data_IF_511973163908
#
_entry.id   IF_511973163908
#
_cell.length_a   1.000
_cell.length_b   1.000
_cell.length_c   1.000
_cell.angle_alpha   90.00
_cell.angle_beta   90.00
_cell.angle_gamma   90.00
#
_symmetry.space_group_name_H-M   'P 1'
#
loop_
_entity.id
_entity.type
_entity.pdbx_description
1 polymer ?
#
# COMPACT_ATOMS: atom_id res chain seq x y z
N UNK A 1 8.10 5.64 22.99
CA UNK A 1 7.21 6.23 22.12
C UNK A 1 6.68 4.40 21.65
N UNK A 2 5.11 4.21 21.54
CA UNK A 2 4.45 3.16 21.41
C UNK A 2 3.79 3.67 19.61
N UNK A 3 4.15 2.97 18.80
CA UNK A 3 3.32 3.35 17.60
C UNK A 3 2.27 3.05 17.28
N UNK A 4 1.48 3.88 16.94
CA UNK A 4 -0.57 3.51 16.54
C UNK A 4 0.10 2.62 15.16
N UNK A 5 -1.00 1.62 15.15
CA UNK A 5 -0.89 0.71 14.79
C UNK A 5 0.38 -0.29 14.31
N UNK A 6 1.31 0.06 15.45
CA UNK A 6 2.96 -0.69 15.38
C UNK A 6 2.07 -2.37 16.20
N UNK A 7 3.41 -3.35 15.68
CA UNK A 7 3.05 -4.95 16.36
C UNK A 7 4.52 -4.92 16.93
N UNK A 8 4.08 -4.96 18.05
CA UNK A 8 5.51 -5.24 18.95
C UNK A 8 5.88 -6.91 19.13
N UNK A 9 6.97 -6.70 18.62
CA UNK A 9 7.75 -8.27 18.53
C UNK A 9 8.72 -8.42 19.20
N UNK A 10 9.39 -7.60 20.46
CA UNK A 10 9.97 -7.69 21.37
C UNK A 10 10.15 -8.84 22.33
N UNK A 11 8.87 -9.17 22.97
CA UNK A 11 8.70 -10.43 23.53
C UNK A 11 7.84 -11.57 23.01
N UNK A 12 7.64 -11.19 21.74
CA UNK A 12 7.13 -12.58 20.99
C UNK A 12 6.56 -12.40 19.75
N UNK A 13 7.53 -12.84 18.91
CA UNK A 13 7.55 -13.00 17.76
C UNK A 13 6.60 -13.30 16.53
N UNK A 14 5.29 -13.74 17.35
CA UNK A 14 4.34 -14.62 16.68
C UNK A 14 3.10 -13.28 16.53
N UNK A 15 3.25 -12.16 17.43
CA UNK A 15 2.40 -11.12 18.09
C UNK A 15 1.62 -10.79 16.92
N UNK A 16 0.80 -10.68 16.92
CA UNK A 16 -0.23 -9.76 15.72
C UNK A 16 -1.34 -9.08 15.92
N UNK A 17 -1.02 -8.74 16.98
CA UNK A 17 -1.75 -7.32 17.49
C UNK A 17 -1.17 -6.39 17.22
N UNK A 18 -2.19 -5.01 16.78
CA UNK A 18 -1.99 -3.52 16.71
C UNK A 18 -2.11 -3.19 18.01
N UNK A 19 -1.70 -2.03 18.14
CA UNK A 19 -1.32 -0.97 18.98
C UNK A 19 -2.47 -0.12 18.88
N UNK A 20 -3.14 0.72 19.52
CA UNK A 20 -4.17 1.70 19.50
C UNK A 20 -5.41 1.38 19.47
N UNK A 21 -5.70 0.33 20.00
CA UNK A 21 -6.94 -0.17 20.46
C UNK A 21 -7.70 0.63 22.15
N UNK A 22 -6.90 1.27 22.48
CA UNK A 22 -7.01 2.11 23.44
C UNK A 22 -7.54 3.33 22.97
N UNK A 23 -7.60 3.67 21.71
CA UNK A 23 -8.06 4.86 20.99
C UNK A 23 -9.52 4.07 20.52
N UNK A 24 -9.99 3.43 20.33
CA UNK A 24 -11.49 2.82 19.29
C UNK A 24 -12.37 3.26 20.52
N UNK A 25 -13.07 3.80 19.83
CA UNK A 25 -14.48 4.50 20.29
C UNK A 25 -15.59 3.32 19.34
N UNK A 26 -15.58 3.30 18.13
CA UNK A 26 -16.61 2.50 17.71
C UNK A 26 -15.89 1.40 16.39
N UNK A 27 -16.56 0.61 16.78
CA UNK A 27 -16.67 -0.85 15.89
C UNK A 27 -17.63 -1.41 14.95
N UNK A 28 -17.60 -1.73 13.84
CA UNK A 28 -18.69 -2.10 12.99
C UNK A 28 -19.38 -2.94 13.54
N UNK A 29 -20.93 -3.35 13.45
CA UNK A 29 -21.57 -5.07 13.59
C UNK A 29 -20.99 -6.08 12.93
N UNK A 30 -21.24 -6.95 13.98
CA UNK A 30 -20.59 -8.37 13.35
C UNK A 30 -21.21 -8.24 12.35
N UNK A 31 -22.34 -7.91 12.23
CA UNK A 31 -23.40 -8.21 10.67
C UNK A 31 -22.37 -7.54 9.22
N UNK A 32 -22.14 -6.36 9.49
CA UNK A 32 -21.33 -5.82 8.53
C UNK A 32 -19.77 -6.39 7.99
N UNK A 33 -19.46 -7.23 9.80
CA UNK A 33 -17.50 -7.80 9.83
C UNK A 33 -17.99 -8.91 8.70
N UNK A 34 -19.00 -9.64 9.09
CA UNK A 34 -19.09 -10.95 8.52
C UNK A 34 -19.20 -10.82 7.13
N UNK A 35 -20.06 -9.58 6.68
CA UNK A 35 -20.25 -9.56 5.38
C UNK A 35 -19.22 -9.04 4.58
N UNK A 36 -18.33 -8.35 5.31
CA UNK A 36 -16.74 -7.50 4.36
C UNK A 36 -16.38 -9.06 4.13
N UNK A 37 -16.20 -9.71 5.31
CA UNK A 37 -15.13 -10.55 5.11
C UNK A 37 -15.71 -11.90 3.94
N UNK A 38 -16.46 -12.18 3.92
CA UNK A 38 -17.17 -13.28 2.86
C UNK A 38 -17.08 -12.48 1.94
N UNK A 39 -17.45 -11.36 1.32
CA UNK A 39 -17.43 -10.28 0.14
C UNK A 39 -15.86 -10.07 0.08
N UNK A 40 -14.90 -10.02 0.75
CA UNK A 40 -13.54 -9.75 0.55
C UNK A 40 -12.77 -11.16 -0.22
N UNK A 41 -13.30 -12.38 0.57
CA UNK A 41 -12.96 -13.43 -0.11
C UNK A 41 -13.63 -13.78 -1.06
N UNK A 42 -14.59 -13.37 -1.58
CA UNK A 42 -14.66 -13.43 -3.32
C UNK A 42 -14.26 -12.72 -3.70
N UNK A 43 -13.96 -11.27 -4.18
CA UNK A 43 -13.33 -10.51 -4.40
C UNK A 43 -11.70 -10.57 -4.51
N UNK A 44 -10.75 -11.58 -3.78
CA UNK A 44 -9.98 -12.09 -3.64
C UNK A 44 -9.86 -13.75 -5.03
N UNK A 45 -10.95 -14.05 -4.87
CA UNK A 45 -11.37 -15.16 -5.78
C UNK A 45 -11.61 -14.90 -7.38
N UNK A 46 -11.92 -13.41 -7.23
CA UNK A 46 -12.21 -12.87 -8.37
C UNK A 46 -10.81 -12.03 -9.16
N UNK A 47 -10.35 -11.52 -8.31
CA UNK A 47 -8.66 -11.24 -8.70
C UNK A 47 -7.41 -12.50 -8.77
N UNK A 48 -8.05 -13.41 -8.49
CA UNK A 48 -7.62 -15.32 -8.72
C UNK A 48 -7.69 -15.47 -10.22
N UNK A 49 -8.60 -15.14 -10.57
CA UNK A 49 -9.54 -15.61 -12.11
C UNK A 49 -9.17 -14.50 -12.86
N UNK A 50 -8.72 -13.33 -12.82
CA UNK A 50 -8.75 -12.29 -14.12
C UNK A 50 -7.25 -12.59 -14.37
N UNK A 51 -6.40 -13.32 -13.56
CA UNK A 51 -5.10 -13.51 -13.60
C UNK A 51 -5.05 -14.68 -14.62
N UNK A 52 -3.69 -14.75 -15.53
CA UNK A 52 -3.18 -16.05 -16.33
C UNK A 52 -2.74 -16.76 -15.36
N UNK A 53 -3.44 -18.18 -15.75
CA UNK A 53 -2.69 -19.24 -15.06
C UNK A 53 -0.98 -19.41 -14.70
N UNK A 54 -1.00 -19.67 -13.24
CA UNK A 54 0.36 -19.69 -13.12
C UNK A 54 1.37 -20.26 -14.07
N UNK A 55 1.40 -21.13 -14.96
CA UNK A 55 2.31 -21.85 -15.98
C UNK A 55 2.19 -21.11 -16.96
N UNK A 56 1.36 -20.26 -17.50
CA UNK A 56 1.46 -19.31 -18.38
C UNK A 56 2.24 -17.88 -18.12
N UNK A 57 1.97 -17.35 -16.60
CA UNK A 57 3.11 -16.42 -16.07
C UNK A 57 4.39 -16.54 -15.87
N UNK A 58 4.29 -18.03 -15.72
CA UNK A 58 6.08 -18.10 -15.59
C UNK A 58 6.28 -17.96 -16.78
N UNK A 59 6.09 -19.05 -17.62
CA UNK A 59 6.38 -18.61 -19.29
C UNK A 59 6.54 -17.10 -19.90
N UNK A 60 5.52 -16.18 -19.48
CA UNK A 60 5.58 -14.92 -20.28
C UNK A 60 7.02 -14.26 -19.19
N UNK A 61 7.32 -14.39 -18.07
CA UNK A 61 8.06 -14.04 -17.31
C UNK A 61 9.58 -14.72 -17.57
N UNK A 62 9.43 -15.49 -17.80
CA UNK A 62 10.78 -15.79 -18.65
C UNK A 62 11.33 -15.81 -20.05
N UNK A 63 10.34 -15.68 -20.60
CA UNK A 63 10.30 -14.89 -22.34
C UNK A 63 10.91 -13.19 -21.52
N UNK A 64 10.50 -12.38 -21.00
CA UNK A 64 10.69 -11.27 -20.49
C UNK A 64 11.89 -11.19 -19.70
N UNK A 65 12.22 -11.93 -18.95
CA UNK A 65 14.08 -12.01 -18.67
C UNK A 65 14.58 -12.40 -20.17
N UNK A 66 14.92 -13.85 -20.42
CA UNK A 66 15.46 -14.14 -21.52
C UNK A 66 15.67 -12.59 -22.56
N UNK A 67 14.82 -11.99 -23.01
CA UNK A 67 14.82 -10.92 -23.78
C UNK A 67 15.71 -9.51 -23.28
N UNK A 68 15.69 -9.51 -22.27
CA UNK A 68 16.08 -8.46 -21.40
C UNK A 68 17.93 -8.58 -21.23
N UNK A 69 17.62 -9.82 -20.85
CA UNK A 69 19.54 -10.47 -21.21
C UNK A 69 20.03 -10.10 -22.39
N UNK A 70 19.17 -11.00 -23.58
CA UNK A 70 19.88 -10.61 -24.75
C UNK A 70 20.36 -8.79 -25.04
N UNK A 71 19.22 -8.10 -25.02
CA UNK A 71 19.33 -7.12 -24.84
C UNK A 71 20.57 -6.09 -24.05
N UNK A 72 20.56 -6.54 -22.79
CA UNK A 72 21.97 -6.36 -22.16
C UNK A 72 22.90 -6.59 -22.52
N UNK A 73 22.85 -7.83 -22.96
CA UNK A 73 24.31 -8.85 -23.94
C UNK A 73 24.61 -7.13 -25.04
N UNK A 74 23.72 -7.24 -25.97
CA UNK A 74 23.94 -6.88 -27.18
C UNK A 74 24.26 -4.71 -27.10
N UNK A 75 23.73 -4.56 -25.75
CA UNK A 75 24.27 -3.03 -25.61
C UNK A 75 26.01 -3.28 -25.03
N UNK A 76 26.13 -4.06 -24.57
CA UNK A 76 27.90 -4.36 -24.07
C UNK A 76 29.05 -4.35 -24.93
N UNK A 77 28.18 -5.24 -26.37
CA UNK A 77 28.97 -5.77 -27.15
C UNK A 77 30.09 -4.62 -27.77
N UNK A 78 30.77 -4.71 -27.77
CA UNK A 78 31.81 -3.85 -28.64
C UNK A 78 32.34 -4.07 -30.12
N UNK A 79 30.97 -4.96 -30.61
CA UNK A 79 30.96 -5.45 -32.10
C UNK A 79 29.34 -4.69 -32.33
N UNK A 80 29.87 -4.69 -33.84
CA UNK A 80 28.14 -4.08 -34.99
C UNK A 80 27.50 -4.84 -34.43
N UNK A 81 25.87 -4.78 -34.69
CA UNK A 81 24.73 -5.45 -34.30
C UNK A 81 24.82 -6.47 -35.89
N UNK A 82 25.32 -5.87 -37.12
CA UNK A 82 25.47 -7.23 -38.26
C UNK A 82 26.45 -8.08 -37.46
N UNK A 83 27.27 -7.62 -37.34
CA UNK A 83 28.76 -8.54 -36.83
C UNK A 83 28.58 -9.40 -35.82
N UNK A 84 28.00 -8.65 -34.54
CA UNK A 84 26.89 -9.91 -33.25
C UNK A 84 25.87 -10.76 -34.20
N UNK A 85 25.18 -10.18 -35.23
CA UNK A 85 24.23 -11.40 -36.14
C UNK A 85 24.78 -12.25 -36.84
N UNK A 86 26.11 -12.21 -37.08
CA UNK A 86 26.82 -12.88 -38.46
C UNK A 86 27.21 -14.33 -36.52
N UNK A 87 28.05 -13.88 -35.99
CA UNK A 87 28.78 -14.61 -34.56
C UNK A 87 27.53 -15.42 -34.26
N UNK A 88 26.16 -14.83 -33.65
CA UNK A 88 25.59 -15.65 -32.70
C UNK A 88 23.46 -15.45 -33.38
N UNK A 89 23.64 -15.56 -34.97
CA UNK A 89 22.26 -15.72 -35.45
C UNK A 89 20.76 -16.14 -34.55
N UNK A 90 21.46 -17.16 -33.91
CA UNK A 90 20.30 -18.09 -33.21
C UNK A 90 19.69 -17.06 -31.65
N UNK A 91 20.68 -16.27 -31.02
CA UNK A 91 20.39 -15.21 -30.17
C UNK A 91 19.42 -14.40 -30.57
N UNK A 92 19.03 -13.66 -32.09
CA UNK A 92 17.97 -13.23 -32.61
C UNK A 92 16.97 -13.71 -33.21
N UNK A 93 17.04 -14.70 -33.31
CA UNK A 93 16.20 -15.53 -33.35
C UNK A 93 15.16 -16.02 -31.94
N UNK A 94 16.03 -16.18 -31.33
CA UNK A 94 15.58 -16.12 -29.59
C UNK A 94 14.47 -15.46 -29.24
N UNK A 95 15.49 -14.10 -28.89
CA UNK A 95 14.72 -13.18 -28.91
C UNK A 95 13.19 -12.65 -29.28
N UNK A 96 13.26 -12.70 -31.02
CA UNK A 96 12.02 -12.70 -31.48
C UNK A 96 11.01 -13.17 -31.04
N UNK A 97 11.12 -15.19 -30.90
CA UNK A 97 10.14 -15.76 -30.35
C UNK A 97 9.59 -15.55 -28.99
N UNK A 98 10.87 -14.93 -28.49
CA UNK A 98 10.37 -14.79 -26.58
C UNK A 98 9.76 -13.60 -26.53
N UNK A 99 9.89 -12.43 -27.52
CA UNK A 99 9.15 -11.48 -27.73
C UNK A 99 7.71 -11.50 -27.87
N UNK A 100 7.29 -12.18 -29.22
CA UNK A 100 6.21 -12.42 -29.62
C UNK A 100 5.25 -13.49 -28.52
N UNK A 101 6.03 -14.48 -27.92
CA UNK A 101 5.66 -14.88 -26.93
C UNK A 101 4.79 -14.44 -25.88
N UNK A 102 6.06 -13.27 -25.47
CA UNK A 102 5.44 -12.21 -24.46
C UNK A 102 4.16 -11.50 -24.40
N UNK A 103 4.49 -10.78 -25.52
CA UNK A 103 3.50 -9.94 -26.54
C UNK A 103 1.95 -10.84 -26.53
N UNK A 104 2.14 -12.25 -27.06
CA UNK A 104 0.45 -12.96 -26.72
C UNK A 104 0.26 -13.09 -25.52
N UNK A 105 0.94 -13.66 -24.37
CA UNK A 105 0.63 -13.65 -22.83
C UNK A 105 0.18 -12.60 -22.38
N UNK A 106 1.03 -11.52 -22.59
CA UNK A 106 -0.02 -10.54 -22.20
C UNK A 106 -1.25 -9.85 -22.55
N UNK A 107 -1.56 -9.43 -23.92
CA UNK A 107 -2.72 -9.63 -24.96
C UNK A 107 -3.56 -10.77 -24.19
N UNK A 108 -3.29 -11.78 -24.24
CA UNK A 108 -3.80 -13.14 -23.96
C UNK A 108 -4.72 -12.65 -22.36
N UNK A 109 -3.73 -12.32 -21.45
CA UNK A 109 -3.68 -11.86 -19.97
C UNK A 109 -4.72 -10.77 -19.64
N UNK A 110 -4.99 -9.81 -20.25
CA UNK A 110 -5.36 -8.42 -20.75
C UNK A 110 -7.20 -8.48 -21.09
N UNK A 111 -6.65 -9.67 -21.74
CA UNK A 111 -8.34 -9.84 -22.23
C UNK A 111 -9.19 -10.75 -21.32
N UNK A 112 -8.33 -11.84 -20.51
CA UNK A 112 -9.02 -12.82 -19.34
C UNK A 112 -9.57 -11.57 -18.29
N UNK A 113 -8.40 -10.43 -17.81
CA UNK A 113 -8.80 -10.00 -16.79
C UNK A 113 -9.99 -8.96 -17.64
N UNK A 114 -10.46 -8.27 -18.85
CA UNK A 114 -11.35 -7.69 -18.69
C UNK A 114 -12.68 -8.20 -19.20
N UNK A 115 -12.71 -9.83 -19.49
CA UNK A 115 -13.73 -10.65 -18.85
C UNK A 115 -14.22 -11.10 -17.87
N UNK A 116 -13.09 -11.20 -17.47
CA UNK A 116 -13.32 -11.28 -15.71
C UNK A 116 -14.13 -10.25 -15.11
N UNK A 117 -13.52 -9.01 -15.37
CA UNK A 117 -14.44 -8.09 -14.74
C UNK A 117 -15.61 -7.39 -15.00
N UNK A 118 -15.89 -7.52 -16.31
CA UNK A 118 -17.02 -7.32 -17.25
C UNK A 118 -18.34 -8.43 -17.05
N UNK A 119 -18.04 -9.57 -16.43
CA UNK A 119 -18.62 -10.63 -15.86
C UNK A 119 -19.99 -9.75 -15.25
N UNK A 120 -21.34 -10.52 -15.29
CA UNK A 120 -22.49 -9.21 -14.13
C UNK A 120 -21.75 -9.98 -12.86
N UNK A 121 -21.79 -11.07 -12.72
CA UNK A 121 -21.60 -11.91 -11.29
C UNK A 121 -20.22 -11.31 -10.43
N UNK A 122 -18.91 -10.78 -11.21
CA UNK A 122 -18.53 -10.01 -10.83
C UNK A 122 -18.62 -9.09 -10.36
N UNK A 123 -18.92 -8.02 -11.45
CA UNK A 123 -19.61 -6.72 -11.15
C UNK A 123 -20.73 -6.26 -9.83
N UNK A 124 -21.81 -7.68 -9.54
CA UNK A 124 -22.52 -7.40 -8.74
C UNK A 124 -21.74 -7.85 -7.20
N UNK A 125 -20.90 -8.39 -7.52
CA UNK A 125 -19.78 -9.05 -5.87
C UNK A 125 -19.20 -7.26 -5.70
N UNK A 126 -18.44 -6.97 -6.68
CA UNK A 126 -17.61 -5.55 -6.62
C UNK A 126 -18.89 -4.51 -6.10
N UNK A 127 -20.20 -3.95 -6.54
CA UNK A 127 -20.49 -3.46 -6.08
C UNK A 127 -21.28 -3.50 -4.77
N UNK A 128 -21.32 -4.87 -4.40
CA UNK A 128 -21.69 -5.38 -2.93
C UNK A 128 -20.82 -4.92 -2.43
N UNK A 129 -19.65 -5.05 -2.44
CA UNK A 129 -18.43 -4.61 -1.84
C UNK A 129 -18.20 -3.20 -1.85
N UNK A 130 -18.68 -2.72 -2.39
CA UNK A 130 -18.44 -0.85 -2.45
C UNK A 130 -19.86 -0.70 -1.50
N UNK A 131 -21.12 -1.18 -1.39
CA UNK A 131 -22.31 -1.21 -0.93
C UNK A 131 -21.97 -1.34 0.57
N UNK A 132 -21.08 -2.60 1.14
CA UNK A 132 -20.71 -2.39 2.67
C UNK A 132 -19.64 -1.58 3.02
N UNK A 133 -18.73 -1.39 2.42
CA UNK A 133 -17.79 -0.54 3.06
C UNK A 133 -18.59 0.72 3.31
N UNK A 134 -19.57 1.24 2.05
CA UNK A 134 -20.28 2.78 2.68
C UNK A 134 -20.93 2.15 3.57
N UNK A 135 -21.39 1.31 3.97
CA UNK A 135 -22.60 1.11 4.83
C UNK A 135 -21.64 1.03 6.62
N UNK A 136 -20.75 0.20 6.40
CA UNK A 136 -19.63 0.55 7.58
C UNK A 136 -19.22 1.87 8.06
N UNK A 137 -18.68 2.38 6.36
CA UNK A 137 -18.69 3.56 7.25
C UNK A 137 -19.67 4.91 7.67
N UNK A 138 -20.94 4.63 7.35
CA UNK A 138 -22.03 5.14 7.48
C UNK A 138 -22.40 4.76 9.08
N UNK A 139 -21.95 3.71 9.61
CA UNK A 139 -22.56 2.94 10.92
C UNK A 139 -21.78 3.44 11.86
N UNK A 140 -19.92 3.54 11.21
CA UNK A 140 -19.51 4.43 12.03
C UNK A 140 -18.87 6.16 12.40
N UNK A 141 -20.14 6.75 11.65
CA UNK A 141 -20.33 8.23 11.64
C UNK A 141 -19.29 8.83 10.61
N UNK A 142 -19.13 7.90 9.60
CA UNK A 142 -17.99 9.18 9.10
C UNK A 142 -18.52 10.52 8.23
N UNK A 143 -18.57 11.46 8.37
CA UNK A 143 -18.98 12.37 7.65
C UNK A 143 -18.84 12.63 6.69
N UNK A 144 -19.40 13.30 4.99
CA UNK A 144 -18.95 13.53 4.03
C UNK A 144 -17.93 14.41 3.54
N UNK A 145 -17.16 15.30 4.47
CA UNK A 145 -16.55 15.58 4.35
C UNK A 145 -14.64 15.50 4.72
N UNK A 146 -15.10 14.21 5.71
CA UNK A 146 -14.11 13.37 5.93
C UNK A 146 -12.63 13.44 4.69
N UNK A 147 -11.83 13.09 5.04
CA UNK A 147 -10.71 13.02 3.71
C UNK A 147 -9.86 11.75 3.72
N UNK A 148 -9.74 10.93 2.51
CA UNK A 148 -8.83 9.44 2.62
C UNK A 148 -7.06 10.07 3.05
N UNK A 149 -6.48 9.20 4.27
CA UNK A 149 -5.48 9.56 4.49
C UNK A 149 -4.59 7.89 4.34
N UNK A 150 -3.52 8.20 4.28
CA UNK A 150 -2.61 6.85 4.22
C UNK A 150 -2.03 7.65 6.14
N UNK A 151 -1.76 6.21 6.84
CA UNK A 151 -0.50 5.65 8.03
C UNK A 151 -0.10 4.74 8.02
N UNK A 152 1.33 4.69 8.65
CA UNK A 152 1.97 3.51 8.38
C UNK A 152 1.98 2.77 9.54
N UNK A 153 2.00 1.61 8.86
CA UNK A 153 1.79 0.50 9.90
C UNK A 153 3.46 -0.36 9.64
N UNK A 154 3.66 -0.95 10.95
CA UNK A 154 5.19 -2.08 10.98
C UNK A 154 5.12 -2.39 12.30
N UNK A 155 5.84 -3.76 11.37
CA UNK A 155 6.22 -4.29 13.15
C UNK A 155 7.68 -3.71 14.22
N UNK A 156 7.71 -3.99 15.31
CA UNK A 156 8.66 -3.52 15.53
C UNK A 156 9.20 -4.46 17.17
N UNK A 157 10.66 -3.73 17.21
CA UNK A 157 11.19 -4.44 18.37
C UNK A 157 12.05 -2.92 19.44
N UNK A 158 11.38 -3.20 20.83
CA UNK A 158 11.93 -2.28 21.67
C UNK A 158 13.42 -2.58 22.16
N UNK A 159 14.24 -1.59 21.88
CA UNK A 159 15.86 -2.02 22.45
C UNK A 159 16.31 -1.10 23.10
N UNK A 160 16.55 -0.36 24.36
CA UNK A 160 16.91 0.27 25.31
C UNK A 160 16.46 1.82 25.45
N UNK A 161 14.35 1.31 25.09
CA UNK A 161 13.68 2.35 25.63
C UNK A 161 13.37 2.54 23.62
N UNK A 162 14.17 2.13 22.65
CA UNK A 162 13.96 2.99 21.42
C UNK A 162 13.14 1.97 20.49
N UNK A 163 11.99 2.40 20.24
CA UNK A 163 12.05 1.40 18.93
C UNK A 163 12.37 1.61 17.72
N UNK A 164 12.93 0.10 17.19
CA UNK A 164 13.62 -0.27 15.77
C UNK A 164 12.71 -0.91 15.18
N UNK A 165 12.38 -0.85 13.80
CA UNK A 165 11.50 -1.09 12.90
C UNK A 165 12.21 -2.93 12.60
N UNK A 166 11.10 -3.80 13.13
CA UNK A 166 11.78 -5.39 12.92
C UNK A 166 12.21 -5.72 11.84
N UNK A 167 12.13 -5.38 10.77
CA UNK A 167 12.44 -6.27 9.57
C UNK A 167 13.12 -5.23 8.65
N UNK A 168 14.78 -4.95 8.52
CA UNK A 168 15.40 -3.44 7.88
C UNK A 168 15.08 -4.01 6.43
N UNK A 169 14.66 -2.72 5.82
CA UNK A 169 14.35 -3.18 4.23
C UNK A 169 13.11 -4.13 3.66
N UNK A 170 12.12 -4.24 4.55
CA UNK A 170 10.57 -4.55 4.23
C UNK A 170 10.00 -3.24 3.94
N UNK A 171 8.80 -3.60 3.30
CA UNK A 171 8.82 -2.37 3.10
C UNK A 171 6.91 -1.99 4.16
N UNK A 172 7.22 -0.98 4.53
CA UNK A 172 6.00 -0.71 5.82
C UNK A 172 4.60 -0.52 4.81
N UNK A 173 3.40 -1.01 5.56
CA UNK A 173 2.26 -1.18 5.12
C UNK A 173 0.94 0.53 5.07
N UNK A 174 0.62 0.78 4.03
CA UNK A 174 0.01 1.99 3.73
C UNK A 174 -1.35 1.69 4.50
N UNK A 175 -1.57 1.95 5.51
CA UNK A 175 -2.97 1.57 5.95
C UNK A 175 -3.98 3.10 5.35
N UNK A 176 -5.34 2.69 4.59
CA UNK A 176 -6.14 3.72 4.19
C UNK A 176 -7.07 4.09 5.53
N UNK A 177 -7.09 5.81 5.87
CA UNK A 177 -8.38 5.51 7.10
C UNK A 177 -8.83 6.99 5.97
N UNK A 178 -10.20 7.16 6.94
CA UNK A 178 -10.71 8.42 6.67
C UNK A 178 -10.48 9.52 8.13
N UNK A 179 -9.95 10.37 7.88
CA UNK A 179 -9.57 11.42 8.93
C UNK A 179 -10.96 12.64 8.70
N UNK A 180 -11.05 13.22 9.84
CA UNK A 180 -11.75 14.25 10.27
C UNK A 180 -11.83 15.14 11.54
N UNK A 181 -11.76 16.11 12.15
CA UNK A 181 -12.15 16.69 13.00
C UNK A 181 -13.86 17.18 14.02
N UNK A 182 -13.47 17.12 15.22
CA UNK A 182 -14.59 17.77 15.86
C UNK A 182 -14.14 18.91 16.59
N UNK A 183 -14.75 19.63 17.54
CA UNK A 183 -14.25 20.08 18.87
C UNK A 183 -13.22 19.85 19.49
N UNK A 184 -13.19 18.80 19.76
CA UNK A 184 -12.34 17.85 21.08
C UNK A 184 -11.56 16.98 20.20
N UNK A 185 -11.44 15.94 19.41
CA UNK A 185 -10.91 14.89 18.82
C UNK A 185 -10.62 15.00 17.14
N UNK A 186 -9.67 14.43 16.77
CA UNK A 186 -9.14 14.13 15.69
C UNK A 186 -9.99 12.66 15.38
N UNK A 187 -10.29 12.04 14.70
CA UNK A 187 -10.76 10.71 13.84
C UNK A 187 -10.09 10.44 13.24
N UNK A 188 -9.55 8.91 13.24
CA UNK A 188 -9.15 8.02 12.24
C UNK A 188 -10.00 6.61 11.77
N UNK A 189 -10.69 6.67 10.81
CA UNK A 189 -12.17 5.39 10.54
C UNK A 189 -10.99 4.57 9.30
N UNK A 190 -11.33 3.40 9.76
CA UNK A 190 -11.25 2.55 8.72
C UNK A 190 -12.33 1.69 8.83
N UNK A 191 -12.52 0.43 7.93
CA UNK A 191 -13.32 -0.64 8.21
C UNK A 191 -13.04 -1.43 9.28
N UNK A 192 -12.03 -1.46 10.05
CA UNK A 192 -12.12 -2.41 11.29
C UNK A 192 -13.05 -1.54 13.04
N UNK A 193 -12.58 -0.16 12.58
CA UNK A 193 -13.35 0.86 13.36
C UNK A 193 -12.62 2.54 13.38
N UNK A 194 -13.59 3.33 14.44
CA UNK A 194 -13.43 4.47 14.64
C UNK A 194 -12.52 4.44 15.94
N UNK A 195 -11.22 5.33 15.56
CA UNK A 195 -10.28 5.41 16.60
C UNK A 195 -10.11 7.24 16.91
N UNK A 196 -10.11 7.42 17.77
CA UNK A 196 -10.96 8.62 18.58
C UNK A 196 -9.43 9.55 19.52
N UNK A 197 -8.52 10.67 18.68
CA UNK A 197 -7.79 11.34 19.35
C UNK A 197 -7.56 12.47 19.97
N UNK A 198 -7.50 12.54 21.08
CA UNK A 198 -8.24 14.09 21.59
C UNK A 198 -7.03 15.36 21.37
N UNK A 199 -7.37 16.20 20.79
CA UNK A 199 -6.51 17.31 19.69
C UNK A 199 -6.19 17.47 20.93
N UNK A 200 -6.20 18.18 22.41
CA UNK A 200 -5.54 17.84 23.87
C UNK A 200 -3.75 17.44 23.85
N UNK A 201 -4.41 16.14 23.00
CA UNK A 201 -3.39 15.08 23.67
C UNK A 201 -1.60 14.55 23.06
N UNK A 202 -2.50 15.99 21.60
CA UNK A 202 -1.08 16.57 20.27
C UNK A 202 -0.41 17.39 20.74
N UNK A 203 1.09 16.26 20.62
CA UNK A 203 2.17 17.52 21.42
C UNK A 203 2.72 18.15 20.19
N UNK A 204 3.54 17.41 19.49
CA UNK A 204 4.05 17.77 18.44
C UNK A 204 3.97 17.02 16.84
N UNK A 205 4.23 17.43 15.46
CA UNK A 205 4.53 16.52 14.56
C UNK A 205 6.09 16.98 14.22
N UNK A 206 7.11 15.54 14.09
CA UNK A 206 8.19 15.51 13.94
C UNK A 206 8.44 14.80 12.60
N UNK A 207 9.11 16.14 11.72
CA UNK A 207 9.92 15.04 10.62
C UNK A 207 10.90 14.39 10.95
N UNK A 208 10.89 13.18 10.41
CA UNK A 208 12.18 12.14 10.32
C UNK A 208 12.60 12.01 8.95
N UNK A 209 13.61 12.13 8.80
CA UNK A 209 14.75 12.57 7.37
C UNK A 209 15.47 11.06 7.25
N UNK A 210 14.68 10.08 7.63
CA UNK A 210 14.93 9.00 6.74
C UNK A 210 13.90 8.56 5.75
N UNK A 211 14.76 7.39 4.70
CA UNK A 211 13.96 6.84 3.76
C UNK A 211 13.12 5.75 4.38
N UNK A 212 11.77 5.29 3.79
CA UNK A 212 10.99 4.38 3.90
C UNK A 212 10.58 3.93 2.84
N UNK A 213 10.41 2.71 2.56
CA UNK A 213 9.23 2.18 1.51
C UNK A 213 8.20 1.79 1.91
N UNK A 214 7.15 2.08 0.90
CA UNK A 214 5.33 1.62 1.69
C UNK A 214 4.77 0.79 0.61
N UNK A 215 4.47 -0.20 0.82
CA UNK A 215 3.67 -1.30 -0.30
C UNK A 215 2.38 -0.28 -0.25
N UNK A 216 1.45 -1.08 -1.25
CA UNK A 216 0.07 -0.20 -1.72
C UNK A 216 -0.21 1.09 -2.16
N UNK A 217 -0.23 1.74 -2.98
CA UNK A 217 -0.25 3.20 -3.29
C UNK A 217 -2.19 3.26 -3.35
N UNK A 218 -2.22 3.76 -2.47
CA UNK A 218 -4.35 3.53 -1.58
C UNK A 218 -4.67 5.15 -2.64
N UNK A 219 -4.22 5.96 -3.76
CA UNK A 219 -4.31 7.14 -4.24
C UNK A 219 -4.65 6.73 -5.71
N UNK A 220 -6.38 7.22 -6.25
CA UNK A 220 -6.40 7.16 -7.29
C UNK A 220 -5.60 7.87 -8.51
N UNK A 221 -5.06 8.88 -8.11
CA UNK A 221 -3.99 9.86 -8.97
C UNK A 221 -2.95 8.91 -8.67
N UNK A 222 -2.22 8.49 -9.53
CA UNK A 222 -0.76 8.12 -9.29
C UNK A 222 0.11 8.82 -8.78
N UNK A 223 1.10 8.27 -8.15
CA UNK A 223 2.22 8.86 -6.92
C UNK A 223 3.32 10.08 -8.04
N UNK A 224 3.08 10.19 -8.87
CA UNK A 224 4.31 10.78 -9.28
C UNK A 224 3.75 11.77 -10.53
N UNK A 225 2.01 11.97 -10.33
CA UNK A 225 1.45 13.00 -11.31
C UNK A 225 0.99 13.44 -9.90
N UNK A 226 -0.02 15.25 -10.39
CA UNK A 226 -1.05 15.96 -10.24
C UNK A 226 -0.06 16.21 -8.70
N UNK A 227 -0.74 16.68 -7.41
CA UNK A 227 -0.31 16.82 -6.24
C UNK A 227 0.75 16.17 -5.69
N UNK A 228 0.96 15.12 -5.83
CA UNK A 228 2.12 13.88 -5.25
C UNK A 228 2.89 14.33 -6.18
N UNK A 229 3.39 14.69 -7.53
CA UNK A 229 4.90 15.15 -7.92
C UNK A 229 5.89 15.94 -6.96
N UNK A 230 5.16 16.99 -5.98
CA UNK A 230 6.09 17.38 -5.39
C UNK A 230 6.76 16.98 -4.17
N UNK A 231 6.20 15.53 -3.78
CA UNK A 231 7.13 14.82 -2.75
C UNK A 231 8.04 13.98 -3.22
N UNK A 232 8.02 13.99 -4.78
CA UNK A 232 9.90 13.33 -5.37
C UNK A 232 9.33 11.97 -5.24
N UNK A 233 7.87 11.20 -4.95
CA UNK A 233 7.92 9.90 -4.94
C UNK A 233 8.73 8.68 -5.86
N UNK A 234 9.30 7.69 -5.31
CA UNK A 234 10.15 6.76 -6.48
C UNK A 234 9.64 5.60 -6.41
N UNK A 235 9.51 4.55 -7.51
CA UNK A 235 8.81 3.03 -7.44
C UNK A 235 10.37 2.38 -7.71
N UNK A 236 10.58 1.13 -7.21
CA UNK A 236 10.99 -0.25 -7.63
C UNK A 236 10.21 -0.99 -8.85
N UNK A 237 10.55 -1.86 -9.25
CA UNK A 237 10.17 -2.65 -10.15
C UNK A 237 9.25 -3.61 -9.96
N UNK A 238 9.39 -3.68 -8.82
CA UNK A 238 7.66 -4.62 -7.39
C UNK A 238 6.94 -3.67 -7.19
N UNK A 239 6.41 -2.44 -7.85
CA UNK A 239 5.99 -1.73 -6.78
C UNK A 239 5.88 -0.96 -6.11
N UNK A 240 6.79 -1.03 -4.93
CA UNK A 240 7.12 -0.34 -3.52
C UNK A 240 7.54 1.09 -3.94
N UNK A 241 6.89 2.04 -2.95
CA UNK A 241 7.12 3.33 -3.47
C UNK A 241 8.17 3.82 -2.21
N UNK A 242 8.94 4.70 -2.56
CA UNK A 242 9.77 5.17 -1.71
C UNK A 242 9.37 6.38 -1.70
N UNK A 243 9.26 6.82 -0.24
CA UNK A 243 9.68 8.10 0.49
C UNK A 243 10.79 8.58 1.45
N UNK A 244 11.24 9.81 0.46
CA UNK A 244 12.59 10.25 1.25
C UNK A 244 12.29 10.72 3.12
N UNK A 245 11.24 10.91 3.49
CA UNK A 245 10.97 11.59 4.51
C UNK A 245 10.05 10.99 4.78
N UNK A 246 9.45 10.70 6.23
CA UNK A 246 7.69 10.17 7.07
C UNK A 246 8.01 11.42 7.96
N UNK A 247 6.58 11.48 8.72
CA UNK A 247 6.43 12.33 10.30
C UNK A 247 5.66 11.59 11.16
N UNK A 248 6.10 11.64 12.42
CA UNK A 248 5.35 11.17 13.40
C UNK A 248 5.07 12.09 14.12
N UNK A 249 3.21 12.11 14.55
CA UNK A 249 2.28 13.13 15.10
C UNK A 249 2.34 12.41 16.65
N UNK A 250 3.02 12.97 17.62
CA UNK A 250 3.39 12.74 19.12
C UNK A 250 1.96 12.99 19.97
N UNK A 251 1.87 12.18 20.57
CA UNK A 251 0.57 12.68 21.73
C UNK A 251 0.65 11.57 23.07
N UNK A 252 0.56 12.48 23.67
CA UNK A 252 0.37 11.77 25.57
C UNK A 252 -1.06 11.29 25.53
N UNK A 253 -1.03 10.09 26.00
CA UNK A 253 -2.51 9.02 26.41
C UNK A 253 -2.10 8.41 27.42
N UNK A 254 -3.17 8.54 28.64
CA UNK A 254 -2.98 7.50 29.89
C UNK A 254 -1.62 7.52 30.48
N UNK A 255 -0.79 8.19 30.12
CA UNK A 255 0.69 8.48 30.71
C UNK A 255 1.52 7.72 29.87
N UNK A 256 0.86 7.37 28.49
CA UNK A 256 1.74 7.15 28.11
C UNK A 256 2.02 8.06 26.61
N UNK A 257 3.02 7.82 25.54
CA UNK A 257 3.46 8.04 24.61
C UNK A 257 3.33 7.71 23.28
N UNK A 258 2.12 8.03 22.25
CA UNK A 258 1.73 7.11 21.62
C UNK A 258 2.81 8.25 19.92
N UNK A 259 2.97 7.68 18.72
CA UNK A 259 3.54 8.04 17.26
C UNK A 259 2.34 7.57 16.69
N UNK A 260 1.63 8.32 15.91
CA UNK A 260 1.07 8.15 14.92
C UNK A 260 1.77 8.29 13.55
N UNK A 261 2.46 7.37 12.67
CA UNK A 261 3.43 7.67 11.59
C UNK A 261 2.90 8.06 10.33
N UNK A 262 3.16 9.06 9.72
CA UNK A 262 2.58 9.69 8.57
C UNK A 262 3.66 9.83 7.44
N UNK A 263 2.84 9.33 6.49
CA UNK A 263 3.70 9.62 4.80
C UNK A 263 4.08 10.90 4.36
N UNK A 264 5.30 11.21 3.73
CA UNK A 264 5.14 12.59 3.64
C UNK A 264 4.46 13.76 2.95
N UNK A 265 3.62 12.83 1.89
CA UNK A 265 2.16 12.99 1.26
C UNK A 265 1.06 13.44 2.07
N UNK A 266 0.92 13.00 3.01
CA UNK A 266 -0.33 13.24 3.82
C UNK A 266 0.41 14.10 4.67
N UNK A 267 1.10 14.63 5.11
CA UNK A 267 1.69 15.75 6.33
C UNK A 267 0.30 17.13 6.06
N UNK A 268 0.09 17.61 5.05
CA UNK A 268 -0.66 18.75 4.81
C UNK A 268 -2.28 18.56 5.41
N UNK A 269 -2.74 17.37 5.21
CA UNK A 269 -3.66 17.67 5.70
C UNK A 269 -3.96 17.01 7.29
N UNK A 270 -3.24 16.33 7.50
CA UNK A 270 -2.77 16.70 9.67
C UNK A 270 -2.22 18.02 10.46
N UNK A 271 -1.50 18.40 9.09
CA UNK A 271 -1.09 20.09 10.07
C UNK A 271 -2.45 20.92 9.73
N UNK A 272 -3.34 20.52 8.66
CA UNK A 272 -4.79 21.70 8.60
C UNK A 272 -5.55 21.18 9.96
N UNK A 273 -5.42 19.66 10.14
CA UNK A 273 -7.18 19.10 10.92
C UNK A 273 -6.40 19.55 12.68
N UNK A 274 -4.83 19.33 12.67
CA UNK A 274 -4.26 19.43 14.15
C UNK A 274 -3.74 20.89 14.70
N UNK A 275 -3.78 22.02 13.45
CA UNK A 275 -3.19 22.90 13.28
C UNK A 275 -1.67 23.33 13.71
N UNK A 276 -1.09 22.16 14.24
CA UNK A 276 0.19 21.95 14.35
C UNK A 276 1.06 21.77 13.27
N UNK A 277 2.55 22.34 13.12
CA UNK A 277 3.43 22.08 12.10
C UNK A 277 4.24 21.48 12.46
N UNK A 278 4.96 20.68 11.45
CA UNK A 278 5.84 19.70 11.54
C UNK A 278 7.23 20.96 11.95
N UNK A 279 7.99 19.92 12.56
CA UNK A 279 9.04 20.50 12.97
C UNK A 279 10.34 19.53 12.91
#
# INVERSE_FOLDING_TARGET
MKPFLGINLSSDEGNELLNGNEFLVAKPSAILTDALDSVSGKTQKIVKKSQLPLPLRVVMYACELIALIIIGGLLRADVSPAESYHNAPWLYWLFAVCVIIGVLLFILGKRKERQVLEDTETKRTLSDSDAIEKEILAELSVPDNAREVDVLSFCYKEENETIKMAQKGVPLTNMSFHIFTDSENLYLVDLDGKYAFPLSSIQVIQTIRKPVTVMDWNKDEPFNKGIYKQYKLTSDNIGSIHCKSYHIMELSYRGEIYGIYIPSYELPIFEELTGLKAK
#
